data_IF_098490102353
#
_entry.id   IF_098490102353
#
_cell.length_a   1.000
_cell.length_b   1.000
_cell.length_c   1.000
_cell.angle_alpha   90.00
_cell.angle_beta   90.00
_cell.angle_gamma   90.00
#
_symmetry.space_group_name_H-M   'P 1'
#
loop_
_entity.id
_entity.type
_entity.pdbx_description
1 polymer ?
2 non-polymer ?
3 non-polymer ?
4 water ?
#
# COMPACT_ATOMS: atom_id res chain seq x y z
N UNK A 16 -28.11 8.41 27.90
CA UNK A 16 -26.67 8.25 27.93
C UNK A 16 -26.06 7.74 26.65
N UNK A 17 -26.79 6.88 25.91
CA UNK A 17 -26.35 6.41 24.59
C UNK A 17 -27.53 5.90 23.74
N UNK A 18 -27.24 5.58 22.48
CA UNK A 18 -28.15 4.91 21.55
C UNK A 18 -27.42 4.34 20.35
N UNK A 19 -28.13 3.78 19.35
CA UNK A 19 -27.47 3.44 18.08
C UNK A 19 -27.26 4.70 17.24
N UNK A 20 -26.06 5.29 17.32
CA UNK A 20 -25.78 6.57 16.63
C UNK A 20 -25.86 6.39 15.11
N UNK A 21 -26.37 7.39 14.42
CA UNK A 21 -26.50 7.41 12.95
C UNK A 21 -25.56 8.54 12.48
N UNK A 22 -25.16 8.51 11.19
CA UNK A 22 -24.22 9.50 10.63
C UNK A 22 -24.78 10.15 9.33
N UNK A 23 -24.86 9.38 8.24
CA UNK A 23 -25.58 9.80 7.03
C UNK A 23 -26.63 8.73 6.76
N UNK A 24 -27.52 8.57 7.74
CA UNK A 24 -28.63 7.64 7.66
C UNK A 24 -28.33 6.19 7.98
N UNK A 25 -27.05 5.84 8.27
CA UNK A 25 -26.62 4.46 8.51
C UNK A 25 -26.17 4.31 9.96
N UNK A 26 -26.43 3.12 10.56
CA UNK A 26 -26.00 2.84 11.94
C UNK A 26 -24.48 2.93 12.00
N UNK A 27 -23.96 3.78 12.89
CA UNK A 27 -22.55 3.87 13.21
C UNK A 27 -22.43 3.73 14.75
N UNK A 28 -22.38 2.46 15.15
CA UNK A 28 -22.69 2.01 16.49
C UNK A 28 -21.44 1.59 17.24
N UNK A 29 -20.79 2.58 17.83
CA UNK A 29 -19.43 2.40 18.36
C UNK A 29 -19.34 2.73 19.82
N UNK A 30 -20.46 3.10 20.44
CA UNK A 30 -20.44 3.63 21.78
C UNK A 30 -20.23 2.55 22.82
N UNK A 31 -20.16 2.95 24.09
CA UNK A 31 -20.06 4.33 24.60
C UNK A 31 -18.65 4.92 24.57
N UNK A 32 -17.62 4.11 24.32
CA UNK A 32 -16.25 4.62 24.33
C UNK A 32 -16.08 5.77 23.30
N UNK A 33 -16.78 5.69 22.15
CA UNK A 33 -16.50 6.59 21.03
C UNK A 33 -17.73 7.42 20.76
N UNK A 34 -17.60 8.74 20.98
CA UNK A 34 -18.70 9.70 20.88
C UNK A 34 -18.33 10.82 19.90
N UNK A 35 -19.26 11.77 19.71
CA UNK A 35 -19.02 12.97 18.91
C UNK A 35 -18.48 12.59 17.52
N UNK A 36 -19.28 11.80 16.78
CA UNK A 36 -18.91 11.31 15.46
C UNK A 36 -18.91 12.44 14.45
N UNK A 37 -17.88 12.48 13.61
CA UNK A 37 -17.90 13.25 12.38
C UNK A 37 -17.55 12.33 11.21
N UNK A 38 -18.27 12.48 10.10
CA UNK A 38 -18.05 11.72 8.87
C UNK A 38 -16.75 12.20 8.20
N UNK A 39 -16.06 11.28 7.50
CA UNK A 39 -14.85 11.55 6.70
C UNK A 39 -15.10 11.23 5.23
N UNK A 40 -15.41 9.97 4.92
CA UNK A 40 -15.65 9.52 3.55
C UNK A 40 -16.10 8.08 3.47
N UNK A 41 -15.76 7.40 2.37
CA UNK A 41 -15.95 5.95 2.22
C UNK A 41 -14.57 5.24 2.29
N UNK A 42 -14.60 4.00 2.77
CA UNK A 42 -13.44 3.11 2.82
C UNK A 42 -13.37 2.23 1.60
N UNK A 43 -12.75 1.03 1.71
CA UNK A 43 -12.71 0.06 0.59
C UNK A 43 -14.14 -0.21 0.19
N UNK A 44 -14.92 -0.75 1.13
CA UNK A 44 -16.36 -0.69 1.11
C UNK A 44 -16.77 -0.58 2.59
N UNK A 45 -17.32 0.58 2.97
CA UNK A 45 -17.82 0.87 4.30
C UNK A 45 -17.44 2.27 4.75
N UNK A 46 -18.24 2.87 5.60
CA UNK A 46 -18.09 4.25 6.03
C UNK A 46 -16.93 4.46 6.99
N UNK A 47 -16.24 5.59 6.85
CA UNK A 47 -15.17 6.01 7.74
C UNK A 47 -15.64 7.29 8.48
N UNK A 48 -15.33 7.40 9.78
CA UNK A 48 -15.71 8.53 10.65
C UNK A 48 -14.60 8.80 11.60
N UNK A 49 -14.42 10.06 12.04
CA UNK A 49 -13.67 10.31 13.28
C UNK A 49 -14.60 10.34 14.50
N UNK A 50 -14.04 10.20 15.69
CA UNK A 50 -14.81 10.06 16.91
C UNK A 50 -13.90 10.37 18.04
N UNK A 51 -14.47 10.88 19.12
CA UNK A 51 -13.71 11.15 20.34
C UNK A 51 -13.62 9.85 21.14
N UNK A 52 -12.40 9.34 21.34
CA UNK A 52 -12.17 8.20 22.24
C UNK A 52 -12.22 8.76 23.65
N UNK A 53 -13.19 8.31 24.47
CA UNK A 53 -13.34 8.82 25.85
C UNK A 53 -12.35 8.18 26.86
N UNK A 54 -11.62 7.09 26.48
CA UNK A 54 -10.62 6.44 27.36
C UNK A 54 -9.24 7.10 27.21
N UNK A 55 -8.60 6.92 26.03
CA UNK A 55 -7.40 7.66 25.65
C UNK A 55 -7.96 8.95 25.10
N UNK A 56 -7.64 10.09 25.68
CA UNK A 56 -8.43 11.29 25.46
C UNK A 56 -7.98 11.98 24.15
N UNK A 57 -8.31 11.37 23.00
CA UNK A 57 -7.89 11.81 21.65
C UNK A 57 -9.01 11.52 20.64
N UNK A 58 -9.04 12.21 19.46
CA UNK A 58 -9.95 11.77 18.40
C UNK A 58 -9.27 10.69 17.55
N UNK A 59 -10.07 9.75 17.06
CA UNK A 59 -9.63 8.52 16.37
C UNK A 59 -10.40 8.39 15.10
N UNK A 60 -9.95 7.52 14.19
CA UNK A 60 -10.66 7.18 12.97
C UNK A 60 -11.35 5.86 13.25
N UNK A 61 -12.55 5.68 12.74
CA UNK A 61 -13.27 4.40 12.89
C UNK A 61 -13.79 4.06 11.54
N UNK A 62 -13.50 2.87 11.08
CA UNK A 62 -13.95 2.39 9.77
C UNK A 62 -15.06 1.28 9.97
N UNK A 63 -16.31 1.48 9.49
CA UNK A 63 -17.35 0.46 9.50
C UNK A 63 -17.13 -0.51 8.32
N UNK A 64 -17.16 -1.82 8.55
CA UNK A 64 -16.91 -2.85 7.55
C UNK A 64 -18.06 -3.87 7.58
N UNK A 65 -18.61 -4.20 6.42
CA UNK A 65 -19.73 -5.13 6.27
C UNK A 65 -19.47 -6.19 5.17
N UNK A 66 -18.61 -7.18 5.49
CA UNK A 66 -18.15 -8.10 4.44
C UNK A 66 -18.78 -9.49 4.35
N UNK A 67 -19.76 -9.84 5.20
CA UNK A 67 -19.99 -11.26 5.46
C UNK A 67 -20.82 -12.00 4.42
N UNK A 68 -21.42 -11.29 3.48
CA UNK A 68 -22.18 -11.92 2.39
C UNK A 68 -21.24 -12.52 1.33
N UNK A 69 -20.01 -12.02 1.22
CA UNK A 69 -19.14 -12.32 0.07
C UNK A 69 -17.81 -12.85 0.52
N UNK A 70 -17.40 -13.99 -0.05
CA UNK A 70 -16.21 -14.66 0.43
C UNK A 70 -14.96 -13.79 0.16
N UNK A 71 -14.97 -12.99 -0.95
CA UNK A 71 -13.80 -12.14 -1.30
C UNK A 71 -13.65 -11.01 -0.28
N UNK A 72 -14.76 -10.37 0.09
CA UNK A 72 -14.76 -9.30 1.08
C UNK A 72 -14.38 -9.86 2.45
N UNK A 73 -14.86 -11.10 2.81
CA UNK A 73 -14.33 -11.77 3.99
C UNK A 73 -12.82 -12.01 3.91
N UNK A 74 -12.30 -12.47 2.73
CA UNK A 74 -10.90 -12.83 2.59
C UNK A 74 -10.06 -11.60 2.83
N UNK A 75 -10.41 -10.46 2.21
CA UNK A 75 -9.61 -9.22 2.33
C UNK A 75 -9.68 -8.63 3.74
N UNK A 76 -10.87 -8.60 4.35
CA UNK A 76 -11.03 -8.17 5.74
C UNK A 76 -10.21 -9.03 6.69
N UNK A 77 -10.34 -10.33 6.58
CA UNK A 77 -9.58 -11.21 7.46
C UNK A 77 -8.13 -11.02 7.22
N UNK A 78 -7.74 -11.01 5.96
CA UNK A 78 -6.31 -10.90 5.67
C UNK A 78 -5.72 -9.64 6.30
N UNK A 79 -6.40 -8.49 6.13
CA UNK A 79 -5.90 -7.24 6.64
C UNK A 79 -5.92 -7.15 8.18
N UNK A 80 -6.99 -7.67 8.81
CA UNK A 80 -7.06 -7.67 10.26
C UNK A 80 -5.88 -8.54 10.81
N UNK A 81 -5.68 -9.77 10.26
CA UNK A 81 -4.63 -10.68 10.71
C UNK A 81 -3.25 -9.95 10.62
N UNK A 82 -3.01 -9.30 9.46
CA UNK A 82 -1.75 -8.64 9.24
C UNK A 82 -1.54 -7.49 10.20
N UNK A 83 -2.49 -6.57 10.29
CA UNK A 83 -2.35 -5.36 11.09
C UNK A 83 -2.26 -5.66 12.56
N UNK A 84 -2.89 -6.74 13.02
CA UNK A 84 -2.76 -7.14 14.43
C UNK A 84 -1.40 -7.77 14.73
N UNK A 85 -0.79 -8.42 13.76
CA UNK A 85 0.51 -9.05 13.98
C UNK A 85 1.61 -7.98 13.89
N UNK A 86 1.47 -7.04 13.00
CA UNK A 86 2.46 -5.98 12.86
C UNK A 86 2.45 -4.93 13.95
N UNK A 87 3.64 -4.56 14.38
CA UNK A 87 3.78 -3.41 15.27
C UNK A 87 4.97 -2.61 14.81
N UNK A 88 4.71 -1.48 14.13
CA UNK A 88 5.72 -0.62 13.54
C UNK A 88 5.22 0.80 13.47
N UNK A 89 6.10 1.74 13.77
CA UNK A 89 5.74 3.17 13.76
C UNK A 89 5.22 3.65 12.39
N UNK A 90 5.63 3.00 11.27
CA UNK A 90 5.26 3.45 9.94
C UNK A 90 4.22 2.53 9.30
N UNK A 91 3.51 1.76 10.12
CA UNK A 91 2.37 0.94 9.67
C UNK A 91 1.19 1.23 10.61
N UNK A 92 0.04 1.50 10.04
CA UNK A 92 -1.11 1.86 10.84
C UNK A 92 -1.44 0.66 11.79
N UNK A 93 -1.68 0.98 13.05
CA UNK A 93 -2.12 -0.04 13.99
C UNK A 93 -3.63 -0.16 14.08
N UNK A 94 -4.12 -1.25 14.62
CA UNK A 94 -5.55 -1.35 15.01
C UNK A 94 -5.57 -1.11 16.52
N UNK A 95 -6.24 -0.08 16.94
CA UNK A 95 -6.31 0.27 18.37
C UNK A 95 -7.38 -0.49 19.05
N UNK A 96 -8.48 -0.75 18.32
CA UNK A 96 -9.68 -1.41 18.90
C UNK A 96 -10.51 -1.97 17.76
N UNK A 97 -11.32 -2.98 18.05
CA UNK A 97 -12.25 -3.58 17.08
C UNK A 97 -13.56 -3.77 17.84
N UNK A 98 -14.63 -3.16 17.31
CA UNK A 98 -15.98 -3.18 17.88
C UNK A 98 -16.83 -4.14 17.04
N UNK A 99 -17.45 -5.14 17.68
CA UNK A 99 -18.40 -5.99 17.00
C UNK A 99 -19.26 -6.63 18.04
N UNK A 100 -20.32 -7.30 17.57
CA UNK A 100 -21.29 -7.95 18.43
C UNK A 100 -20.63 -9.06 19.24
N UNK A 101 -21.19 -9.42 20.42
CA UNK A 101 -20.57 -10.49 21.21
C UNK A 101 -20.67 -11.89 20.65
N UNK A 102 -21.52 -12.12 19.64
CA UNK A 102 -21.76 -13.46 19.15
C UNK A 102 -21.67 -13.45 17.60
N UNK A 103 -21.26 -14.55 17.02
CA UNK A 103 -21.28 -14.65 15.54
C UNK A 103 -22.66 -14.32 14.93
N UNK A 104 -23.72 -14.78 15.57
CA UNK A 104 -25.08 -14.68 15.04
C UNK A 104 -25.51 -13.21 14.96
N UNK A 105 -25.08 -12.35 15.93
CA UNK A 105 -25.46 -10.94 15.98
C UNK A 105 -24.45 -10.06 15.30
N UNK A 106 -23.34 -10.63 14.83
CA UNK A 106 -22.29 -9.86 14.19
C UNK A 106 -22.61 -9.65 12.70
N UNK A 107 -23.06 -8.44 12.33
CA UNK A 107 -23.27 -8.12 10.91
C UNK A 107 -22.24 -7.14 10.39
N UNK A 108 -21.56 -6.36 11.27
CA UNK A 108 -20.54 -5.38 10.88
C UNK A 108 -19.36 -5.50 11.85
N UNK A 109 -18.26 -4.97 11.47
CA UNK A 109 -17.13 -4.81 12.37
C UNK A 109 -16.62 -3.38 12.23
N UNK A 110 -16.25 -2.76 13.31
CA UNK A 110 -15.69 -1.38 13.30
C UNK A 110 -14.22 -1.49 13.69
N UNK A 111 -13.35 -0.97 12.83
CA UNK A 111 -11.93 -0.95 13.14
C UNK A 111 -11.55 0.45 13.58
N UNK A 112 -10.98 0.58 14.79
CA UNK A 112 -10.49 1.85 15.33
C UNK A 112 -8.97 2.00 15.04
N UNK A 113 -8.60 3.08 14.38
CA UNK A 113 -7.18 3.48 14.11
C UNK A 113 -6.82 4.90 14.58
N UNK A 114 -5.54 5.16 14.77
CA UNK A 114 -5.10 6.55 15.03
C UNK A 114 -5.63 7.44 13.95
N UNK A 115 -6.04 8.65 14.33
CA UNK A 115 -6.61 9.56 13.36
C UNK A 115 -5.50 10.21 12.62
N UNK A 116 -5.57 10.11 11.29
CA UNK A 116 -4.54 10.66 10.43
C UNK A 116 -5.29 11.67 9.60
N UNK A 117 -4.98 12.97 9.82
CA UNK A 117 -5.56 14.16 9.15
C UNK A 117 -5.60 14.02 7.62
N UNK A 118 -4.54 13.45 7.00
CA UNK A 118 -4.48 13.44 5.57
C UNK A 118 -3.78 12.18 5.08
N UNK A 119 -3.61 12.10 3.79
CA UNK A 119 -2.83 11.05 3.11
C UNK A 119 -2.03 11.66 1.97
N UNK A 120 -1.07 10.93 1.43
CA UNK A 120 -0.18 11.50 0.40
C UNK A 120 -0.95 11.83 -0.96
N UNK A 121 -2.02 11.11 -1.27
CA UNK A 121 -2.88 11.48 -2.42
C UNK A 121 -3.42 12.91 -2.28
N UNK A 122 -4.05 13.18 -1.16
CA UNK A 122 -4.66 14.49 -0.92
C UNK A 122 -3.57 15.54 -0.89
N UNK A 123 -2.48 15.25 -0.19
CA UNK A 123 -1.34 16.16 -0.07
C UNK A 123 -0.80 16.54 -1.43
N UNK A 124 -0.58 15.56 -2.28
CA UNK A 124 -0.06 15.79 -3.61
C UNK A 124 -0.97 16.58 -4.54
N UNK A 125 -2.25 16.47 -4.36
CA UNK A 125 -3.22 17.19 -5.15
C UNK A 125 -3.21 18.71 -4.81
N UNK A 126 -2.72 19.08 -3.61
CA UNK A 126 -2.85 20.42 -3.06
C UNK A 126 -1.53 21.11 -2.64
N UNK A 127 -0.44 20.35 -2.39
CA UNK A 127 0.74 20.94 -1.73
C UNK A 127 2.00 20.62 -2.51
N UNK A 128 2.83 21.64 -2.76
CA UNK A 128 4.21 21.40 -3.23
C UNK A 128 5.01 20.78 -2.06
N UNK A 129 5.79 19.74 -2.33
CA UNK A 129 6.61 19.13 -1.27
C UNK A 129 8.04 19.69 -1.37
N UNK A 130 8.60 20.18 -0.25
CA UNK A 130 10.04 20.48 -0.26
C UNK A 130 10.85 19.19 -0.48
N UNK A 131 12.14 19.32 -0.91
CA UNK A 131 13.03 18.16 -0.98
C UNK A 131 13.12 17.50 0.40
N UNK A 132 13.12 18.30 1.50
CA UNK A 132 13.20 17.70 2.83
C UNK A 132 11.99 16.79 3.10
N UNK A 133 10.80 17.26 2.74
CA UNK A 133 9.61 16.45 2.88
C UNK A 133 9.66 15.18 2.05
N UNK A 134 10.07 15.25 0.79
CA UNK A 134 10.16 14.10 -0.10
C UNK A 134 11.09 13.06 0.50
N UNK A 135 12.25 13.53 0.95
CA UNK A 135 13.26 12.68 1.56
C UNK A 135 12.72 11.92 2.80
N UNK A 136 12.09 12.68 3.73
CA UNK A 136 11.52 12.17 4.95
C UNK A 136 10.38 11.19 4.62
N UNK A 137 9.52 11.57 3.73
CA UNK A 137 8.39 10.67 3.40
C UNK A 137 8.92 9.38 2.81
N UNK A 138 9.90 9.47 1.88
CA UNK A 138 10.44 8.27 1.24
C UNK A 138 11.12 7.40 2.29
N UNK A 139 11.90 8.01 3.21
CA UNK A 139 12.52 7.24 4.28
C UNK A 139 11.48 6.41 5.06
N UNK A 140 10.39 7.09 5.50
CA UNK A 140 9.38 6.42 6.30
C UNK A 140 8.66 5.33 5.54
N UNK A 141 8.38 5.53 4.22
CA UNK A 141 7.76 4.51 3.37
C UNK A 141 8.67 3.28 3.34
N UNK A 142 9.95 3.53 3.11
CA UNK A 142 10.89 2.38 3.00
C UNK A 142 11.13 1.71 4.35
N UNK A 143 11.09 2.49 5.43
CA UNK A 143 11.32 1.95 6.79
C UNK A 143 10.14 0.99 7.12
N UNK A 144 8.92 1.44 6.85
CA UNK A 144 7.76 0.58 6.95
C UNK A 144 7.84 -0.65 6.07
N UNK A 145 8.22 -0.43 4.84
CA UNK A 145 8.31 -1.52 3.86
C UNK A 145 9.40 -2.53 4.24
N UNK A 146 10.48 -2.08 4.82
CA UNK A 146 11.49 -3.01 5.36
C UNK A 146 10.85 -3.99 6.32
N UNK A 147 10.03 -3.48 7.26
CA UNK A 147 9.41 -4.34 8.24
C UNK A 147 8.43 -5.34 7.55
N UNK A 148 7.60 -4.84 6.65
CA UNK A 148 6.62 -5.68 5.95
C UNK A 148 7.30 -6.80 5.22
N UNK A 149 8.29 -6.47 4.41
CA UNK A 149 9.04 -7.48 3.65
C UNK A 149 9.78 -8.47 4.54
N UNK A 150 10.28 -7.97 5.72
CA UNK A 150 11.03 -8.84 6.64
C UNK A 150 10.03 -9.87 7.21
N UNK A 151 8.70 -9.54 7.20
CA UNK A 151 7.69 -10.54 7.63
C UNK A 151 7.23 -11.45 6.50
N UNK A 152 7.93 -11.42 5.32
CA UNK A 152 7.64 -12.19 4.12
C UNK A 152 6.28 -11.82 3.52
N UNK A 153 5.87 -10.57 3.74
CA UNK A 153 4.62 -10.02 3.25
C UNK A 153 4.91 -9.05 2.14
N UNK A 154 4.10 -9.11 1.10
CA UNK A 154 4.00 -8.13 0.04
C UNK A 154 2.77 -7.29 0.27
N UNK A 155 2.92 -5.98 0.23
CA UNK A 155 1.74 -5.13 0.37
C UNK A 155 0.85 -5.17 -0.89
N UNK A 156 1.46 -4.95 -2.04
CA UNK A 156 0.90 -5.12 -3.40
C UNK A 156 -0.07 -4.04 -3.81
N UNK A 157 -0.34 -3.00 -2.99
CA UNK A 157 -1.19 -1.92 -3.43
C UNK A 157 -0.70 -0.60 -2.80
N UNK A 158 0.64 -0.40 -2.84
CA UNK A 158 1.21 0.87 -2.38
C UNK A 158 0.88 1.96 -3.38
N UNK A 159 0.36 3.06 -2.87
CA UNK A 159 -0.05 4.20 -3.65
C UNK A 159 -0.27 5.35 -2.68
N UNK A 160 -0.30 6.59 -3.18
CA UNK A 160 -0.41 7.74 -2.28
C UNK A 160 -1.58 7.72 -1.27
N UNK A 161 -2.77 7.24 -1.68
CA UNK A 161 -3.96 7.20 -0.80
C UNK A 161 -3.82 6.15 0.31
N UNK A 162 -2.82 5.24 0.21
CA UNK A 162 -2.55 4.22 1.23
C UNK A 162 -1.35 4.57 2.11
N UNK A 163 -0.93 5.84 2.05
CA UNK A 163 0.15 6.41 2.85
C UNK A 163 -0.51 7.54 3.66
N UNK A 164 -0.78 7.24 4.93
CA UNK A 164 -1.47 8.16 5.81
C UNK A 164 -0.48 9.04 6.48
N UNK A 165 -0.86 10.31 6.74
CA UNK A 165 -0.01 11.31 7.40
C UNK A 165 -0.79 12.09 8.41
N UNK A 166 -0.16 12.34 9.53
CA UNK A 166 -0.79 13.14 10.56
C UNK A 166 -0.22 14.56 10.48
N UNK A 167 -0.51 15.37 11.48
CA UNK A 167 -0.21 16.78 11.48
C UNK A 167 1.28 17.10 11.53
N UNK A 168 2.12 16.12 11.99
CA UNK A 168 3.52 16.31 12.09
C UNK A 168 4.22 15.51 11.01
N UNK A 169 3.47 15.09 9.99
CA UNK A 169 4.08 14.38 8.85
C UNK A 169 4.65 12.98 9.24
N UNK A 170 4.12 12.36 10.34
CA UNK A 170 4.38 10.94 10.62
C UNK A 170 3.63 10.22 9.58
N UNK A 171 4.26 9.28 8.90
CA UNK A 171 3.67 8.56 7.80
C UNK A 171 3.45 7.10 8.18
N UNK A 172 2.28 6.57 7.84
CA UNK A 172 1.88 5.20 8.17
C UNK A 172 1.22 4.51 6.96
N UNK A 173 1.75 3.36 6.61
CA UNK A 173 1.25 2.54 5.53
C UNK A 173 -0.04 1.87 6.01
N UNK A 174 -1.04 1.87 5.16
CA UNK A 174 -2.33 1.23 5.45
C UNK A 174 -2.78 0.40 4.26
N UNK A 175 -3.92 -0.24 4.43
CA UNK A 175 -4.65 -0.91 3.36
C UNK A 175 -3.92 -2.15 2.82
N UNK A 176 -3.85 -3.17 3.65
CA UNK A 176 -3.23 -4.48 3.35
C UNK A 176 -4.25 -5.56 2.85
N UNK A 177 -5.34 -5.11 2.27
CA UNK A 177 -6.40 -5.97 1.72
C UNK A 177 -5.94 -6.82 0.53
N UNK A 178 -4.98 -6.32 -0.28
CA UNK A 178 -4.46 -7.10 -1.41
C UNK A 178 -3.11 -7.75 -1.08
N UNK A 179 -2.68 -7.75 0.21
CA UNK A 179 -1.41 -8.33 0.56
C UNK A 179 -1.36 -9.85 0.43
N UNK A 180 -0.14 -10.38 0.25
CA UNK A 180 0.10 -11.82 0.09
C UNK A 180 1.44 -12.14 0.76
N UNK A 181 1.61 -13.39 1.20
CA UNK A 181 2.92 -13.89 1.60
C UNK A 181 3.77 -14.00 0.31
N UNK A 182 5.04 -13.62 0.36
CA UNK A 182 5.91 -13.68 -0.82
C UNK A 182 6.05 -15.14 -1.32
N UNK A 183 6.18 -15.34 -2.62
CA UNK A 183 6.25 -16.69 -3.18
C UNK A 183 6.93 -16.61 -4.53
N UNK A 184 8.23 -16.31 -4.56
CA UNK A 184 8.89 -16.09 -5.86
C UNK A 184 8.87 -17.28 -6.79
N UNK A 185 8.95 -18.52 -6.25
CA UNK A 185 9.01 -19.71 -7.11
C UNK A 185 7.72 -19.93 -7.88
N UNK A 186 6.60 -19.31 -7.42
CA UNK A 186 5.30 -19.43 -8.11
C UNK A 186 4.86 -18.05 -8.66
N UNK A 187 5.80 -17.16 -9.01
CA UNK A 187 5.46 -15.81 -9.55
C UNK A 187 5.10 -15.82 -11.03
N UNK A 188 5.51 -16.84 -11.77
CA UNK A 188 5.38 -16.80 -13.23
C UNK A 188 3.96 -17.01 -13.71
N UNK A 189 3.59 -16.23 -14.72
CA UNK A 189 2.30 -16.35 -15.40
C UNK A 189 2.45 -15.94 -16.90
N UNK A 190 1.36 -16.06 -17.66
CA UNK A 190 1.34 -15.68 -19.06
C UNK A 190 1.08 -14.20 -19.23
N UNK A 191 1.00 -13.81 -20.47
CA UNK A 191 0.87 -12.42 -20.93
C UNK A 191 -0.61 -11.90 -20.72
N UNK A 192 -0.74 -10.68 -20.17
CA UNK A 192 -2.02 -10.01 -19.93
C UNK A 192 -2.89 -10.77 -18.95
N UNK A 193 -2.28 -11.31 -17.87
CA UNK A 193 -2.97 -11.98 -16.78
C UNK A 193 -3.57 -10.90 -15.91
N UNK A 194 -4.85 -11.08 -15.55
CA UNK A 194 -5.61 -10.02 -14.90
C UNK A 194 -5.04 -9.78 -13.50
N UNK A 195 -5.07 -8.51 -13.08
CA UNK A 195 -4.47 -8.08 -11.84
C UNK A 195 -5.42 -7.20 -11.05
N UNK A 196 -5.31 -7.27 -9.71
CA UNK A 196 -6.22 -6.59 -8.76
C UNK A 196 -5.71 -5.16 -8.39
N UNK A 197 -4.44 -5.01 -8.10
CA UNK A 197 -3.85 -3.75 -7.58
C UNK A 197 -3.93 -2.59 -8.52
N UNK A 198 -3.76 -1.38 -7.96
CA UNK A 198 -4.01 -0.11 -8.65
C UNK A 198 -3.09 0.14 -9.87
N UNK A 199 -3.71 0.45 -11.01
CA UNK A 199 -3.02 0.38 -12.30
C UNK A 199 -1.74 1.22 -12.41
N UNK A 200 -1.78 2.47 -12.01
CA UNK A 200 -0.68 3.41 -12.23
C UNK A 200 0.61 3.01 -11.42
N UNK A 201 0.45 2.16 -10.40
CA UNK A 201 1.58 1.77 -9.52
C UNK A 201 2.03 0.35 -9.83
N UNK A 202 1.51 -0.32 -10.90
CA UNK A 202 1.86 -1.72 -11.28
C UNK A 202 3.17 -1.80 -12.00
N UNK A 203 4.03 -2.70 -11.56
CA UNK A 203 5.33 -2.96 -12.19
C UNK A 203 5.11 -3.50 -13.62
N UNK A 204 6.09 -3.25 -14.53
CA UNK A 204 5.93 -3.72 -15.92
C UNK A 204 5.64 -5.21 -16.04
N UNK A 205 6.36 -6.03 -15.23
CA UNK A 205 6.22 -7.46 -15.26
C UNK A 205 4.80 -7.98 -14.97
N UNK A 206 3.98 -7.24 -14.20
CA UNK A 206 2.57 -7.65 -13.99
C UNK A 206 1.85 -7.88 -15.35
N UNK A 207 2.15 -7.03 -16.31
CA UNK A 207 1.48 -7.11 -17.60
C UNK A 207 2.10 -8.20 -18.54
N UNK A 208 3.29 -8.69 -18.19
CA UNK A 208 4.10 -9.52 -19.05
C UNK A 208 4.15 -10.92 -18.55
N UNK A 209 4.58 -11.12 -17.30
CA UNK A 209 4.82 -12.51 -16.87
C UNK A 209 4.80 -12.75 -15.38
N UNK A 210 4.23 -11.85 -14.58
CA UNK A 210 4.30 -11.92 -13.14
C UNK A 210 2.95 -11.80 -12.49
N UNK A 211 2.71 -12.67 -11.49
CA UNK A 211 1.59 -12.61 -10.56
C UNK A 211 1.76 -11.65 -9.42
N UNK A 212 2.91 -10.99 -9.28
CA UNK A 212 3.06 -10.02 -8.21
C UNK A 212 3.36 -10.67 -6.85
N UNK A 213 4.14 -11.73 -6.90
CA UNK A 213 4.46 -12.53 -5.73
C UNK A 213 5.88 -12.34 -5.25
N UNK A 214 6.60 -11.30 -5.74
CA UNK A 214 7.94 -11.03 -5.22
C UNK A 214 8.02 -9.60 -4.75
N UNK A 215 8.97 -9.39 -3.89
CA UNK A 215 9.16 -8.12 -3.20
C UNK A 215 9.38 -6.97 -4.11
N UNK A 216 10.01 -7.24 -5.28
CA UNK A 216 10.30 -6.22 -6.31
C UNK A 216 9.05 -5.50 -6.79
N UNK A 217 7.85 -6.12 -6.64
CA UNK A 217 6.59 -5.47 -7.04
C UNK A 217 6.32 -4.19 -6.22
N UNK A 218 6.60 -4.27 -4.91
CA UNK A 218 6.42 -3.14 -4.01
C UNK A 218 7.44 -2.04 -4.26
N UNK A 219 8.68 -2.37 -4.59
CA UNK A 219 9.69 -1.33 -4.81
C UNK A 219 9.32 -0.50 -6.02
N UNK A 220 8.80 -1.14 -7.10
CA UNK A 220 8.30 -0.40 -8.28
C UNK A 220 7.28 0.61 -7.81
N UNK A 221 6.32 0.19 -7.00
CA UNK A 221 5.25 1.09 -6.60
C UNK A 221 5.88 2.28 -5.84
N UNK A 222 6.83 2.00 -4.96
CA UNK A 222 7.53 3.09 -4.23
C UNK A 222 8.23 4.05 -5.20
N UNK A 223 8.87 3.50 -6.25
CA UNK A 223 9.52 4.30 -7.30
C UNK A 223 8.52 5.26 -7.90
N UNK A 224 7.31 4.74 -8.19
CA UNK A 224 6.22 5.52 -8.80
C UNK A 224 5.81 6.66 -7.87
N UNK A 225 5.77 6.37 -6.59
CA UNK A 225 5.34 7.32 -5.57
C UNK A 225 6.41 8.41 -5.45
N UNK A 226 7.69 8.03 -5.47
CA UNK A 226 8.78 8.98 -5.45
C UNK A 226 8.67 9.96 -6.62
N UNK A 227 8.49 9.41 -7.83
CA UNK A 227 8.35 10.25 -9.03
C UNK A 227 7.19 11.18 -8.86
N UNK A 228 6.08 10.70 -8.27
CA UNK A 228 4.92 11.51 -8.09
C UNK A 228 5.16 12.64 -7.07
N UNK A 229 5.98 12.37 -6.07
CA UNK A 229 6.26 13.41 -5.08
C UNK A 229 7.11 14.50 -5.67
N UNK A 230 7.94 14.14 -6.65
CA UNK A 230 8.86 15.11 -7.26
C UNK A 230 8.08 16.12 -8.13
N UNK A 231 6.96 15.72 -8.76
CA UNK A 231 6.24 16.59 -9.70
C UNK A 231 4.76 16.82 -9.40
N UNK A 232 4.17 16.18 -8.39
CA UNK A 232 2.73 16.23 -8.13
C UNK A 232 1.89 15.67 -9.22
N UNK A 233 2.43 14.80 -10.04
CA UNK A 233 1.61 14.14 -11.07
C UNK A 233 2.03 12.72 -11.14
N UNK A 234 1.10 11.78 -11.37
CA UNK A 234 1.53 10.39 -11.51
C UNK A 234 2.45 10.26 -12.72
N UNK A 235 3.46 9.45 -12.59
CA UNK A 235 4.47 9.32 -13.63
C UNK A 235 3.94 8.45 -14.80
N UNK A 236 3.16 7.43 -14.51
CA UNK A 236 2.70 6.45 -15.52
C UNK A 236 1.17 6.36 -15.41
N UNK A 237 0.46 7.41 -15.81
CA UNK A 237 -1.01 7.32 -15.73
C UNK A 237 -1.69 6.57 -16.87
N UNK A 238 -1.52 5.26 -16.92
CA UNK A 238 -2.23 4.44 -17.91
C UNK A 238 -3.74 4.48 -17.73
N UNK A 239 -4.47 4.39 -18.85
CA UNK A 239 -5.94 4.44 -18.84
C UNK A 239 -6.57 3.06 -18.91
N UNK A 240 -5.76 2.03 -19.06
CA UNK A 240 -6.22 0.66 -19.17
C UNK A 240 -5.01 -0.22 -19.16
N UNK A 241 -5.28 -1.51 -19.04
CA UNK A 241 -4.32 -2.52 -18.67
C UNK A 241 -3.01 -2.39 -19.45
N UNK A 242 -3.02 -2.51 -20.80
CA UNK A 242 -1.77 -2.51 -21.59
C UNK A 242 -1.18 -1.09 -21.84
N UNK A 243 -2.01 -0.03 -21.71
CA UNK A 243 -1.52 1.37 -21.86
C UNK A 243 -0.51 1.67 -20.74
N UNK A 244 -0.74 1.03 -19.62
CA UNK A 244 0.15 1.12 -18.45
C UNK A 244 1.56 0.75 -18.85
N UNK A 245 1.73 -0.35 -19.56
CA UNK A 245 3.08 -0.79 -20.01
C UNK A 245 3.68 0.22 -21.01
N UNK A 246 2.87 0.71 -21.92
CA UNK A 246 3.41 1.62 -22.92
C UNK A 246 3.74 3.02 -22.22
N UNK A 247 3.06 3.33 -21.08
CA UNK A 247 3.49 4.53 -20.30
C UNK A 247 4.91 4.33 -19.74
N UNK A 248 5.13 3.19 -19.15
CA UNK A 248 6.43 2.81 -18.61
C UNK A 248 7.53 2.90 -19.67
N UNK A 249 7.31 2.25 -20.84
CA UNK A 249 8.32 2.17 -21.88
C UNK A 249 8.62 3.52 -22.55
N UNK A 250 7.67 4.45 -22.55
CA UNK A 250 7.90 5.79 -23.07
C UNK A 250 8.87 6.61 -22.24
N UNK A 251 9.05 6.26 -20.95
CA UNK A 251 10.04 6.87 -20.09
C UNK A 251 11.33 6.06 -19.99
N UNK A 252 11.21 4.77 -19.62
CA UNK A 252 12.38 3.89 -19.48
C UNK A 252 13.06 3.56 -20.81
N UNK A 253 12.29 3.58 -21.90
CA UNK A 253 12.75 3.20 -23.21
C UNK A 253 12.60 1.70 -23.35
N UNK A 254 12.90 1.20 -24.54
CA UNK A 254 12.82 -0.19 -24.89
C UNK A 254 13.77 -1.01 -24.01
N UNK A 255 13.30 -2.16 -23.49
CA UNK A 255 14.20 -3.03 -22.75
C UNK A 255 15.33 -3.61 -23.63
N UNK A 256 16.44 -3.82 -22.98
CA UNK A 256 17.65 -4.34 -23.58
C UNK A 256 17.50 -5.79 -23.94
N UNK A 257 18.39 -6.29 -24.76
CA UNK A 257 18.35 -7.70 -25.16
C UNK A 257 18.42 -8.56 -23.93
N UNK A 258 19.33 -8.21 -22.99
CA UNK A 258 19.53 -8.98 -21.76
C UNK A 258 18.25 -9.09 -20.96
N UNK A 259 17.56 -7.97 -20.76
CA UNK A 259 16.28 -7.93 -20.06
C UNK A 259 15.15 -8.68 -20.78
N UNK A 260 15.12 -8.62 -22.11
CA UNK A 260 14.19 -9.46 -22.87
C UNK A 260 14.48 -10.92 -22.75
N UNK A 261 15.76 -11.31 -22.73
CA UNK A 261 16.13 -12.72 -22.55
C UNK A 261 15.67 -13.33 -21.22
N UNK A 262 15.38 -12.49 -20.21
CA UNK A 262 14.76 -12.94 -18.97
C UNK A 262 13.26 -13.28 -19.08
N UNK A 263 12.56 -12.86 -20.13
CA UNK A 263 11.15 -13.09 -20.35
C UNK A 263 11.04 -14.29 -21.34
N UNK A 264 10.81 -15.47 -20.82
CA UNK A 264 10.73 -16.68 -21.66
C UNK A 264 9.39 -16.82 -22.41
N UNK A 265 8.31 -16.34 -21.79
CA UNK A 265 7.02 -16.41 -22.45
C UNK A 265 7.01 -15.69 -23.82
N UNK A 266 6.58 -16.42 -24.86
CA UNK A 266 6.63 -15.93 -26.24
C UNK A 266 5.67 -14.84 -26.57
N UNK A 267 4.43 -14.93 -26.10
CA UNK A 267 3.48 -13.85 -26.27
C UNK A 267 4.08 -12.56 -25.61
N UNK A 268 4.65 -12.63 -24.40
CA UNK A 268 5.10 -11.44 -23.74
C UNK A 268 6.31 -10.90 -24.51
N UNK A 269 7.28 -11.81 -24.80
CA UNK A 269 8.50 -11.37 -25.47
C UNK A 269 8.18 -10.77 -26.85
N UNK A 270 7.41 -11.49 -27.70
CA UNK A 270 7.04 -11.02 -29.02
C UNK A 270 6.27 -9.69 -28.98
N UNK A 271 5.49 -9.47 -27.94
CA UNK A 271 4.80 -8.19 -27.82
C UNK A 271 5.86 -7.08 -27.72
N UNK A 272 6.80 -7.22 -26.82
CA UNK A 272 7.85 -6.21 -26.63
C UNK A 272 8.66 -6.05 -27.94
N UNK A 273 9.00 -7.14 -28.60
CA UNK A 273 9.74 -7.05 -29.88
C UNK A 273 8.95 -6.34 -30.97
N UNK A 274 7.61 -6.35 -30.93
CA UNK A 274 6.78 -5.71 -31.97
C UNK A 274 6.77 -4.17 -31.87
N UNK A 275 7.21 -3.58 -30.72
CA UNK A 275 7.06 -2.16 -30.49
C UNK A 275 8.20 -1.43 -31.17
N UNK A 276 7.93 -0.22 -31.65
CA UNK A 276 9.03 0.65 -32.10
C UNK A 276 10.03 0.89 -30.99
N UNK A 277 11.29 1.06 -31.37
CA UNK A 277 12.37 1.35 -30.46
C UNK A 277 12.07 2.70 -29.79
N UNK A 278 12.20 2.79 -28.47
CA UNK A 278 12.02 4.05 -27.72
C UNK A 278 13.24 4.29 -26.90
N UNK A 279 13.75 5.53 -26.87
CA UNK A 279 14.91 5.84 -26.03
C UNK A 279 14.47 6.27 -24.62
N UNK A 280 15.36 6.04 -23.66
CA UNK A 280 15.19 6.47 -22.27
C UNK A 280 14.99 8.01 -22.24
N UNK A 281 13.97 8.50 -21.50
CA UNK A 281 13.88 9.94 -21.19
C UNK A 281 14.74 10.17 -19.94
N UNK A 282 15.80 11.04 -19.95
CA UNK A 282 16.61 11.24 -18.74
C UNK A 282 15.79 11.79 -17.61
N UNK A 283 16.01 11.26 -16.39
CA UNK A 283 15.26 11.70 -15.24
C UNK A 283 15.42 13.17 -14.99
N UNK A 284 16.62 13.70 -15.22
CA UNK A 284 16.87 15.14 -14.91
C UNK A 284 16.16 16.11 -15.89
N UNK A 285 15.67 15.65 -17.05
CA UNK A 285 14.81 16.47 -17.93
C UNK A 285 13.37 16.34 -17.54
N UNK A 286 12.97 15.15 -17.08
CA UNK A 286 11.61 14.96 -16.60
C UNK A 286 11.41 15.75 -15.27
N UNK A 287 12.46 15.83 -14.39
CA UNK A 287 12.42 16.45 -13.05
C UNK A 287 13.63 17.39 -12.90
N UNK A 288 13.63 18.54 -13.63
CA UNK A 288 14.78 19.46 -13.57
C UNK A 288 15.07 20.08 -12.21
N UNK A 289 14.12 20.13 -11.29
CA UNK A 289 14.42 20.65 -9.93
C UNK A 289 14.68 19.55 -8.88
N UNK A 290 14.74 18.25 -9.30
CA UNK A 290 14.96 17.18 -8.35
C UNK A 290 16.37 17.11 -7.89
N UNK A 291 16.56 16.70 -6.62
CA UNK A 291 17.88 16.38 -6.14
C UNK A 291 18.51 15.25 -6.91
N UNK A 292 19.79 15.38 -7.31
CA UNK A 292 20.40 14.38 -8.19
C UNK A 292 20.47 12.99 -7.49
N UNK A 293 20.66 12.96 -6.15
CA UNK A 293 20.71 11.70 -5.42
C UNK A 293 19.31 11.06 -5.45
N UNK A 294 18.23 11.88 -5.39
CA UNK A 294 16.84 11.35 -5.46
C UNK A 294 16.65 10.65 -6.83
N UNK A 295 17.21 11.25 -7.91
CA UNK A 295 17.00 10.74 -9.26
C UNK A 295 17.79 9.45 -9.42
N UNK A 296 18.96 9.32 -8.76
CA UNK A 296 19.77 8.11 -8.80
C UNK A 296 19.00 6.97 -8.17
N UNK A 297 18.37 7.24 -7.00
CA UNK A 297 17.60 6.24 -6.31
C UNK A 297 16.31 5.95 -7.13
N UNK A 298 15.64 7.00 -7.69
CA UNK A 298 14.46 6.75 -8.53
C UNK A 298 14.80 5.73 -9.65
N UNK A 299 15.93 5.95 -10.33
CA UNK A 299 16.37 5.12 -11.45
C UNK A 299 16.50 3.66 -11.02
N UNK A 300 17.05 3.46 -9.83
CA UNK A 300 17.24 2.10 -9.31
C UNK A 300 15.94 1.38 -8.87
N UNK A 301 14.95 2.14 -8.42
CA UNK A 301 13.66 1.60 -8.06
C UNK A 301 12.84 1.39 -9.32
N UNK A 302 12.96 2.26 -10.31
CA UNK A 302 12.16 2.09 -11.53
C UNK A 302 13.02 1.41 -12.61
N UNK A 303 13.59 0.27 -12.24
CA UNK A 303 14.34 -0.59 -13.14
C UNK A 303 13.39 -1.58 -13.77
N UNK A 304 13.47 -1.77 -15.10
CA UNK A 304 12.55 -2.66 -15.82
C UNK A 304 12.62 -4.09 -15.32
N UNK A 305 13.83 -4.62 -15.21
CA UNK A 305 14.10 -5.98 -14.87
C UNK A 305 13.98 -6.13 -13.33
N UNK A 306 12.98 -6.89 -12.84
CA UNK A 306 12.77 -6.98 -11.37
C UNK A 306 13.95 -7.56 -10.61
N UNK A 307 14.74 -8.42 -11.26
CA UNK A 307 15.91 -9.04 -10.61
C UNK A 307 17.02 -8.01 -10.36
N UNK A 308 17.09 -6.96 -11.21
CA UNK A 308 18.07 -5.89 -11.09
C UNK A 308 17.60 -4.70 -10.24
N UNK A 309 16.28 -4.59 -9.97
CA UNK A 309 15.66 -3.54 -9.17
C UNK A 309 16.23 -3.56 -7.76
N UNK A 310 16.46 -2.38 -7.24
CA UNK A 310 16.98 -2.24 -5.85
C UNK A 310 16.03 -2.85 -4.79
N UNK A 311 16.60 -3.44 -3.73
CA UNK A 311 15.81 -3.99 -2.66
C UNK A 311 15.60 -2.93 -1.61
N UNK A 312 14.65 -3.15 -0.71
CA UNK A 312 14.27 -2.10 0.30
C UNK A 312 15.47 -1.67 1.16
N UNK A 313 16.23 -2.65 1.68
CA UNK A 313 17.36 -2.35 2.53
C UNK A 313 18.44 -1.56 1.79
N UNK A 314 18.67 -1.91 0.52
CA UNK A 314 19.62 -1.15 -0.32
C UNK A 314 19.13 0.27 -0.54
N UNK A 315 17.80 0.43 -0.75
CA UNK A 315 17.20 1.76 -0.91
C UNK A 315 17.45 2.59 0.34
N UNK A 316 17.21 2.01 1.51
CA UNK A 316 17.45 2.71 2.76
C UNK A 316 18.89 3.21 2.88
N UNK A 317 19.87 2.42 2.38
CA UNK A 317 21.29 2.70 2.50
C UNK A 317 21.79 3.62 1.36
N UNK A 318 20.89 4.07 0.50
CA UNK A 318 21.28 4.94 -0.62
C UNK A 318 21.66 6.33 -0.13
N UNK A 319 22.68 6.99 -0.73
CA UNK A 319 23.06 8.36 -0.29
C UNK A 319 21.94 9.40 -0.14
N UNK A 320 20.86 9.29 -0.94
CA UNK A 320 19.73 10.21 -0.78
C UNK A 320 19.18 10.19 0.65
N UNK A 321 19.20 9.03 1.32
CA UNK A 321 18.57 8.88 2.64
C UNK A 321 19.56 8.94 3.80
N UNK A 322 20.80 9.44 3.52
CA UNK A 322 21.91 9.32 4.50
C UNK A 322 21.59 10.06 5.78
N UNK A 323 20.79 11.16 5.70
CA UNK A 323 20.47 11.86 6.94
C UNK A 323 19.63 11.04 7.96
N UNK A 324 18.85 10.06 7.46
CA UNK A 324 17.95 9.27 8.24
C UNK A 324 18.44 7.81 8.48
N UNK A 325 19.25 7.31 7.58
CA UNK A 325 19.58 5.86 7.57
C UNK A 325 20.20 5.46 8.91
N UNK A 326 19.63 4.48 9.53
CA UNK A 326 20.07 3.97 10.80
C UNK A 326 19.48 2.54 10.94
N UNK A 327 20.25 1.53 10.48
CA UNK A 327 19.68 0.15 10.43
C UNK A 327 19.22 -0.36 11.80
N UNK A 328 19.86 0.05 12.88
CA UNK A 328 19.47 -0.36 14.25
C UNK A 328 18.14 0.24 14.68
N UNK A 329 17.70 1.30 13.98
CA UNK A 329 16.45 1.98 14.29
C UNK A 329 15.42 1.75 13.12
N UNK A 330 15.59 0.65 12.36
CA UNK A 330 14.75 0.23 11.26
C UNK A 330 14.43 -1.23 11.53
N UNK A 331 13.48 -1.43 12.44
CA UNK A 331 13.20 -2.80 12.91
C UNK A 331 12.63 -3.76 11.88
N UNK A 332 12.87 -5.06 12.12
CA UNK A 332 12.33 -6.15 11.28
C UNK A 332 11.32 -6.95 12.14
N UNK A 333 10.50 -7.75 11.51
CA UNK A 333 9.42 -8.48 12.20
C UNK A 333 9.98 -9.63 13.04
N UNK A 334 9.47 -9.77 14.26
CA UNK A 334 9.82 -10.91 15.11
C UNK A 334 9.23 -12.18 14.51
N UNK A 335 8.02 -12.07 13.90
CA UNK A 335 7.17 -13.23 13.54
C UNK A 335 6.72 -13.16 12.06
N UNK A 336 7.59 -13.54 11.11
CA UNK A 336 7.17 -13.57 9.70
C UNK A 336 6.06 -14.59 9.46
N UNK A 337 5.31 -14.37 8.40
CA UNK A 337 4.43 -15.39 7.82
C UNK A 337 4.55 -15.39 6.32
N UNK A 346 -11.67 -21.20 1.03
CA UNK A 346 -12.34 -21.33 2.33
C UNK A 346 -13.72 -20.66 2.23
N UNK A 347 -14.83 -21.29 2.67
CA UNK A 347 -16.15 -20.62 2.55
C UNK A 347 -16.27 -19.36 3.44
N UNK A 348 -17.17 -18.45 3.06
CA UNK A 348 -17.47 -17.25 3.82
C UNK A 348 -17.89 -17.55 5.28
N UNK A 349 -18.56 -18.70 5.53
CA UNK A 349 -19.05 -19.02 6.88
C UNK A 349 -17.87 -19.23 7.82
N UNK A 350 -16.88 -19.93 7.34
CA UNK A 350 -15.65 -20.19 8.09
C UNK A 350 -14.80 -18.94 8.17
N UNK A 351 -14.84 -18.06 7.14
CA UNK A 351 -14.06 -16.80 7.19
C UNK A 351 -14.68 -15.88 8.29
N UNK A 352 -16.05 -15.81 8.36
CA UNK A 352 -16.74 -15.08 9.43
C UNK A 352 -16.26 -15.58 10.79
N UNK A 353 -16.32 -16.91 11.02
CA UNK A 353 -15.81 -17.48 12.31
C UNK A 353 -14.37 -17.07 12.56
N UNK A 354 -13.50 -17.11 11.52
CA UNK A 354 -12.14 -16.69 11.73
C UNK A 354 -12.03 -15.19 12.01
N UNK A 355 -12.88 -14.36 11.40
CA UNK A 355 -12.92 -12.89 11.72
C UNK A 355 -13.40 -12.75 13.16
N UNK A 356 -14.46 -13.43 13.54
CA UNK A 356 -14.88 -13.46 14.95
C UNK A 356 -13.71 -13.76 15.91
N UNK A 357 -12.98 -14.87 15.68
CA UNK A 357 -11.85 -15.30 16.52
C UNK A 357 -10.73 -14.29 16.52
N UNK A 358 -10.39 -13.81 15.33
CA UNK A 358 -9.34 -12.81 15.16
C UNK A 358 -9.60 -11.49 15.95
N UNK A 359 -10.87 -11.12 16.17
CA UNK A 359 -11.23 -9.85 16.79
C UNK A 359 -11.58 -10.04 18.29
N UNK A 360 -11.53 -11.29 18.77
CA UNK A 360 -11.93 -11.64 20.14
C UNK A 360 -11.16 -10.89 21.23
N UNK A 361 -9.89 -10.59 20.98
CA UNK A 361 -9.06 -9.96 22.02
C UNK A 361 -9.56 -8.57 22.44
N UNK A 362 -10.41 -7.88 21.62
CA UNK A 362 -10.89 -6.54 21.95
C UNK A 362 -12.21 -6.54 22.70
N UNK A 363 -12.72 -7.72 23.02
CA UNK A 363 -14.01 -7.81 23.68
C UNK A 363 -13.82 -7.54 25.16
N UNK A 364 -14.73 -6.74 25.78
CA UNK A 364 -14.70 -6.53 27.25
C UNK A 364 -14.31 -7.76 28.09
N UNK A 365 -13.06 -7.79 28.56
CA UNK A 365 -12.54 -8.91 29.34
C UNK A 365 -11.17 -8.66 29.94
X LIG B 1 -7.39 -2.93 -15.52
X LIG B 1 -6.19 -2.31 -16.14
X LIG B 1 -8.11 -3.65 -16.58
X LIG B 1 -8.24 -1.88 -14.91
X LIG B 1 -7.02 -3.91 -14.50
X LIG C 1 -7.77 8.05 8.83
X LIG C 1 -8.11 6.79 8.36
X LIG C 1 -7.51 5.91 9.20
X LIG C 1 -6.88 6.62 10.13
X LIG C 1 -7.02 7.94 9.92
X LIG C 1 -8.04 8.87 8.46
X LIG C 1 -8.63 6.59 7.60
X LIG C 1 -7.56 4.97 9.14
X LIG C 1 -6.41 6.30 10.81
X LIG D 1 -8.56 -2.02 8.54
X LIG D 1 -8.50 -3.38 8.80
X LIG D 1 -9.32 -3.99 7.90
X LIG D 1 -9.83 -3.01 7.14
X LIG D 1 -9.38 -1.80 7.52
X LIG D 1 -8.09 -1.36 9.00
X LIG D 1 -7.99 -3.82 9.48
X LIG D 1 -9.50 -4.91 7.82
X LIG D 1 -10.40 -3.11 6.46
#
# INVERSE_FOLDING_TARGET
MAHHHHHHMAAAAAAGAGPEMVRGQVFDVGPRYTNLSYIGEGAYGMVCSAYDNVNKVRVAIKKISPFEHQTYCQRTLREIKILLRFRHENIIGINDIIRAPTIEQMKDVYIVQDLMETDLYKLLKTQHLSNDHICYFLYQILRGLKYIHSANVLHRDLKPSNLLLNTTCDLKICDFGLARVADPDHDHTGFLTEYVATRWYRAPEIMLNSKGYTKSIDIWSVGCILAEMLSNRPIFPGKHYLDQLNHILGILGSPSQEDLNCIINLKARNYLLSLPHKNKVPWNRLFPNADSKALDLLDKMLTFNPHKRIEVEQALAHPYLEQYYDPSDEPIAEAPFKFDMELDDLPKEKLKELIFEETARFQPGYRS
SO4 S O1 O2 O3 O4
PZO C5 C4 C3 N2 N1 HC5 HC4 HC3 HN2
PZO C5 C4 C3 N2 N1 HC5 HC4 HC3 HN2
#
